data_IF_382498648327
#
_entry.id   IF_382498648327
#
_cell.length_a   1.000
_cell.length_b   1.000
_cell.length_c   1.000
_cell.angle_alpha   90.00
_cell.angle_beta   90.00
_cell.angle_gamma   90.00
#
_symmetry.space_group_name_H-M   'P 1'
#
loop_
_entity.id
_entity.type
_entity.pdbx_description
1 polymer ?
#
# COMPACT_ATOMS: atom_id res chain seq x y z
N UNK A 1 19.46 5.53 6.92
CA UNK A 1 19.33 6.26 6.09
C UNK A 1 19.45 6.05 4.31
N UNK A 2 17.93 6.97 4.06
CA UNK A 2 17.95 6.93 3.26
C UNK A 2 19.30 7.55 1.83
N UNK A 3 19.34 6.49 0.72
CA UNK A 3 20.45 6.56 0.17
C UNK A 3 20.12 7.00 -1.40
N UNK A 4 20.40 8.53 -1.73
CA UNK A 4 19.67 9.20 -2.95
C UNK A 4 20.73 8.79 -3.80
N UNK A 5 21.75 8.11 -3.80
CA UNK A 5 22.42 7.89 -5.20
C UNK A 5 21.92 6.35 -5.81
N UNK A 6 21.91 5.75 -4.73
CA UNK A 6 21.40 3.90 -5.51
C UNK A 6 20.21 4.29 -5.76
N UNK A 7 18.95 5.62 -5.39
CA UNK A 7 17.45 5.77 -5.88
C UNK A 7 17.48 6.64 -7.10
N UNK A 8 18.38 7.37 -7.25
CA UNK A 8 18.76 8.10 -8.09
C UNK A 8 18.05 8.05 -9.58
N UNK A 9 18.26 6.79 -10.26
CA UNK A 9 17.55 6.68 -11.62
C UNK A 9 15.95 6.46 -11.28
N UNK A 10 15.33 6.01 -9.97
CA UNK A 10 14.14 6.09 -9.76
C UNK A 10 13.99 7.38 -9.53
N UNK A 11 14.10 7.86 -8.75
CA UNK A 11 14.20 9.29 -8.18
C UNK A 11 13.46 10.07 -9.38
N UNK A 12 14.76 10.17 -10.55
CA UNK A 12 14.68 10.97 -11.83
C UNK A 12 12.96 10.66 -12.96
N UNK A 13 13.03 9.30 -12.45
CA UNK A 13 11.80 8.35 -13.42
C UNK A 13 10.51 9.12 -13.22
N UNK A 14 10.40 9.08 -12.00
CA UNK A 14 9.18 9.60 -10.44
C UNK A 14 9.21 11.54 -10.98
N UNK A 15 10.06 12.09 -10.82
CA UNK A 15 10.22 13.89 -11.64
C UNK A 15 9.96 14.02 -12.61
N UNK A 16 10.23 13.13 -13.77
CA UNK A 16 9.73 13.20 -15.34
C UNK A 16 8.06 12.73 -15.31
N UNK A 17 7.96 11.68 -14.61
CA UNK A 17 6.47 11.25 -14.64
C UNK A 17 5.43 12.44 -13.89
N UNK A 18 5.84 13.46 -12.87
CA UNK A 18 5.05 14.02 -12.10
C UNK A 18 5.37 15.39 -12.80
N UNK A 19 5.86 15.86 -13.77
CA UNK A 19 6.44 16.77 -13.79
C UNK A 19 4.95 17.84 -14.58
N UNK A 20 3.80 17.24 -14.59
CA UNK A 20 3.08 17.59 -15.28
C UNK A 20 1.69 18.28 -14.26
N UNK A 21 1.76 17.26 -12.08
CA UNK A 21 1.19 17.17 -11.94
C UNK A 21 0.87 18.30 -10.86
N UNK A 22 1.91 19.63 -11.11
CA UNK A 22 1.68 20.90 -10.52
C UNK A 22 2.27 20.22 -9.43
N UNK A 23 1.47 21.15 -8.18
CA UNK A 23 2.12 21.27 -6.76
C UNK A 23 0.59 20.42 -5.98
N UNK A 24 -0.16 19.82 -6.55
CA UNK A 24 -1.29 18.54 -6.21
C UNK A 24 -0.61 17.95 -5.82
N UNK A 25 -0.36 17.31 -4.48
CA UNK A 25 -0.05 16.09 -3.94
C UNK A 25 -0.65 14.78 -4.46
N UNK A 26 -1.86 14.92 -4.23
CA UNK A 26 -2.92 13.63 -4.17
C UNK A 26 -2.57 12.92 -5.87
N UNK A 27 -2.27 14.04 -6.49
CA UNK A 27 -1.72 13.62 -8.02
C UNK A 27 -0.72 13.26 -8.28
N UNK A 28 0.15 13.27 -7.67
CA UNK A 28 1.59 13.06 -7.42
C UNK A 28 1.60 11.44 -6.81
N UNK A 29 1.07 11.55 -5.72
CA UNK A 29 0.82 10.27 -5.02
C UNK A 29 -0.05 9.15 -6.26
N UNK A 30 -0.97 9.62 -6.87
CA UNK A 30 -1.67 8.55 -8.06
C UNK A 30 -1.02 8.31 -8.78
N UNK A 31 0.27 9.28 -9.59
CA UNK A 31 1.25 8.90 -10.91
C UNK A 31 2.25 8.16 -9.92
N UNK A 32 2.53 7.88 -8.62
CA UNK A 32 3.70 7.04 -8.33
C UNK A 32 3.08 5.59 -8.26
N UNK A 33 2.32 5.75 -7.51
CA UNK A 33 1.51 4.51 -7.30
C UNK A 33 1.12 3.66 -9.08
N UNK A 34 0.42 4.26 -9.87
CA UNK A 34 0.26 3.68 -11.04
C UNK A 34 1.52 3.38 -11.51
N UNK A 35 2.28 4.14 -11.81
CA UNK A 35 4.23 3.46 -11.89
C UNK A 35 4.62 2.36 -11.47
N UNK A 36 4.45 2.60 -9.68
CA UNK A 36 4.60 0.88 -9.23
C UNK A 36 4.15 -0.41 -9.56
N UNK A 37 2.49 -0.12 -10.22
CA UNK A 37 1.58 -0.94 -10.38
C UNK A 37 2.21 -1.49 -11.77
N UNK A 38 2.44 -0.71 -12.65
CA UNK A 38 2.57 -0.59 -13.77
C UNK A 38 4.45 -1.78 -14.34
N UNK A 39 5.51 -1.37 -13.15
CA UNK A 39 6.66 -1.88 -13.03
C UNK A 39 6.65 -3.32 -12.24
N UNK A 40 5.55 -4.18 -11.50
CA UNK A 40 5.84 -4.90 -10.76
C UNK A 40 4.50 -5.98 -10.83
N UNK A 41 4.30 -7.09 -10.87
CA UNK A 41 3.50 -7.92 -10.77
C UNK A 41 3.43 -7.98 -9.01
N UNK A 42 2.22 -8.37 -8.50
CA UNK A 42 1.73 -9.19 -7.19
C UNK A 42 2.26 -10.81 -7.27
N UNK A 43 2.89 -11.03 -6.35
CA UNK A 43 3.48 -12.80 -5.65
C UNK A 43 3.97 -12.24 -4.23
N UNK A 44 3.35 -13.49 -3.21
CA UNK A 44 3.72 -13.30 -2.38
C UNK A 44 5.20 -14.32 -2.34
N UNK A 45 5.71 -14.98 -2.85
CA UNK A 45 6.62 -15.65 -3.62
C UNK A 45 7.61 -14.93 -4.52
N UNK A 46 7.89 -14.10 -4.66
CA UNK A 46 9.08 -13.18 -5.61
C UNK A 46 10.41 -14.14 -5.78
N UNK A 47 10.69 -14.19 -6.69
CA UNK A 47 12.26 -14.54 -7.36
C UNK A 47 13.38 -14.62 -6.34
N UNK A 48 13.94 -15.13 -5.55
CA UNK A 48 15.70 -14.79 -4.89
C UNK A 48 16.34 -13.45 -5.90
N UNK A 49 17.29 -12.60 -5.57
CA UNK A 49 18.24 -12.03 -5.71
C UNK A 49 19.26 -11.97 -5.08
N UNK A 50 20.35 -11.35 -5.43
CA UNK A 50 21.64 -11.50 -4.98
C UNK A 50 21.42 -10.16 -3.77
N UNK A 51 22.72 -10.50 -2.52
CA UNK A 51 22.28 -9.85 -1.11
C UNK A 51 22.80 -8.92 -1.31
N UNK A 52 23.60 -8.04 -2.57
CA UNK A 52 23.89 -6.89 -2.57
C UNK A 52 23.48 -6.19 -3.70
N UNK A 53 21.69 -6.53 -3.73
CA UNK A 53 21.15 -5.72 -4.98
C UNK A 53 20.24 -5.15 -4.24
N UNK A 54 19.80 -4.14 -4.31
CA UNK A 54 18.73 -4.00 -3.56
C UNK A 54 17.32 -3.95 -3.57
N UNK A 55 17.00 -4.35 -2.92
CA UNK A 55 15.43 -5.19 -2.96
C UNK A 55 14.07 -4.74 -3.83
N UNK A 56 14.17 -3.53 -3.61
CA UNK A 56 13.00 -2.05 -4.47
C UNK A 56 12.77 -2.44 -5.91
N UNK A 57 14.79 -1.86 -5.56
CA UNK A 57 14.83 -1.23 -7.77
C UNK A 57 15.02 -2.78 -7.86
N UNK A 58 15.50 -4.04 -7.44
CA UNK A 58 15.52 -5.24 -8.09
C UNK A 58 13.74 -5.69 -8.46
N UNK A 59 12.57 -5.62 -7.77
CA UNK A 59 11.46 -5.66 -7.97
C UNK A 59 10.87 -4.69 -9.38
N UNK A 60 11.35 -3.34 -9.42
CA UNK A 60 11.03 -2.28 -9.75
C UNK A 60 11.40 -2.51 -11.59
N UNK A 61 12.85 -3.26 -11.41
CA UNK A 61 13.37 -3.09 -13.03
C UNK A 61 13.97 -4.20 -13.29
N UNK A 62 14.51 -5.38 -12.22
CA UNK A 62 14.84 -6.65 -12.84
C UNK A 62 13.88 -7.62 -12.67
N UNK A 63 13.29 -8.48 -11.40
CA UNK A 63 12.32 -8.89 -10.87
C UNK A 63 11.09 -8.76 -11.27
N UNK A 64 10.54 -7.52 -11.37
CA UNK A 64 9.38 -6.78 -11.85
C UNK A 64 8.53 -7.59 -11.50
N UNK A 65 8.29 -8.04 -9.82
CA UNK A 65 7.66 -9.24 -8.80
C UNK A 65 7.90 -8.33 -7.66
N UNK A 66 7.12 -8.82 -6.81
CA UNK A 66 6.72 -8.49 -5.31
C UNK A 66 5.73 -8.53 -4.85
N UNK A 67 5.69 -8.22 -2.99
CA UNK A 67 4.74 -8.42 -2.30
C UNK A 67 4.37 -6.94 -1.52
N UNK A 68 3.49 -6.97 -0.93
CA UNK A 68 2.69 -5.32 -0.16
C UNK A 68 4.19 -4.52 0.49
N UNK A 69 5.05 -5.17 1.05
CA UNK A 69 6.36 -4.48 1.63
C UNK A 69 7.19 -4.38 0.24
N UNK A 70 7.42 -4.70 -0.97
CA UNK A 70 8.29 -3.91 -1.85
C UNK A 70 7.08 -2.82 -2.44
N UNK A 71 5.68 -3.01 -2.65
CA UNK A 71 4.85 -1.98 -3.33
C UNK A 71 4.82 -0.30 -1.90
N UNK A 72 4.97 -1.05 -0.83
CA UNK A 72 4.91 0.37 -0.02
C UNK A 72 6.34 0.53 0.22
N UNK A 73 7.29 -0.04 0.05
CA UNK A 73 8.66 0.76 0.22
C UNK A 73 9.07 1.37 -1.39
N UNK A 74 8.65 1.16 -1.89
CA UNK A 74 8.51 1.52 -3.34
C UNK A 74 7.84 3.19 -3.91
N UNK A 75 6.70 3.26 -3.19
CA UNK A 75 5.78 4.41 -2.76
C UNK A 75 6.74 5.05 -1.90
N UNK A 76 7.17 4.74 -0.68
CA UNK A 76 7.77 5.87 0.40
C UNK A 76 9.09 6.63 -0.63
N UNK A 77 9.48 5.44 -1.17
CA UNK A 77 11.23 5.75 -1.33
C UNK A 77 10.48 7.04 -2.77
N UNK A 78 9.63 6.80 -3.84
CA UNK A 78 9.21 7.51 -4.86
C UNK A 78 8.83 8.80 -4.06
N UNK A 79 7.77 8.76 -3.61
CA UNK A 79 7.34 9.86 -2.39
C UNK A 79 8.00 11.34 -2.21
N UNK A 80 9.12 10.64 -1.19
CA UNK A 80 10.17 11.29 -0.80
C UNK A 80 10.81 11.83 -1.48
N UNK A 81 11.29 11.19 -2.54
CA UNK A 81 11.91 12.06 -3.89
C UNK A 81 10.94 12.76 -4.37
N UNK A 82 10.12 13.71 -4.48
CA UNK A 82 9.33 14.39 -4.32
C UNK A 82 8.53 15.56 -3.52
N UNK A 83 9.83 15.08 -2.32
CA UNK A 83 9.25 15.65 -1.13
C UNK A 83 8.15 15.84 -0.42
N UNK A 84 7.86 14.86 -0.71
CA UNK A 84 6.24 14.40 0.21
C UNK A 84 6.35 13.79 1.52
N UNK A 85 6.07 14.06 2.57
CA UNK A 85 6.40 13.31 4.04
C UNK A 85 5.74 12.03 3.57
N UNK A 86 6.27 10.84 4.10
CA UNK A 86 5.11 9.47 3.88
C UNK A 86 5.79 8.57 5.48
N UNK A 87 5.08 8.06 6.18
CA UNK A 87 5.27 6.74 6.68
C UNK A 87 5.30 5.73 6.28
N UNK A 88 5.79 4.65 6.85
CA UNK A 88 5.88 3.27 6.53
C UNK A 88 4.98 2.67 7.65
N UNK A 89 4.09 2.10 6.98
CA UNK A 89 3.46 1.41 8.28
C UNK A 89 3.69 -0.14 7.74
N UNK A 90 3.61 -1.20 8.69
CA UNK A 90 3.10 -2.44 8.78
C UNK A 90 1.85 -2.67 9.94
N UNK A 91 1.21 -4.33 9.68
CA UNK A 91 0.04 -4.26 10.08
C UNK A 91 -0.89 -5.36 9.85
N UNK A 92 -2.15 -5.29 9.92
CA UNK A 92 -3.12 -6.51 9.43
C UNK A 92 -4.49 -5.79 8.72
N UNK A 93 -4.69 -6.16 7.90
CA UNK A 93 -6.05 -5.93 6.84
C UNK A 93 -6.92 -6.84 7.25
N UNK A 94 -7.79 -7.42 8.50
CA UNK A 94 -8.64 -7.88 8.58
C UNK A 94 -9.90 -7.76 7.44
N UNK A 95 -10.64 -8.90 6.97
CA UNK A 95 -11.74 -8.92 6.14
C UNK A 95 -12.65 -8.94 6.54
N UNK A 96 -14.05 -8.12 6.29
CA UNK A 96 -15.19 -8.17 6.69
C UNK A 96 -15.89 -9.76 7.33
N UNK A 97 -15.73 -10.88 6.32
CA UNK A 97 -16.03 -11.62 6.74
C UNK A 97 -15.18 -12.66 8.22
N UNK A 98 -14.29 -11.91 8.24
CA UNK A 98 -13.70 -12.59 9.45
C UNK A 98 -13.95 -12.38 10.98
N UNK A 99 -15.02 -11.04 10.87
CA UNK A 99 -15.68 -10.28 11.91
C UNK A 99 -16.65 -11.48 12.27
N UNK A 100 -16.74 -11.84 13.63
CA UNK A 100 -18.22 -12.61 14.41
C UNK A 100 -18.91 -11.60 15.03
N UNK A 101 -20.08 -11.37 15.15
CA UNK A 101 -21.38 -10.71 15.99
C UNK A 101 -21.23 -11.53 16.98
N UNK A 102 -21.06 -10.93 18.29
CA UNK A 102 -20.87 -11.49 19.87
C UNK A 102 -22.70 -11.11 20.27
N UNK A 103 -22.88 -11.99 21.08
CA UNK A 103 -24.37 -11.33 22.18
C UNK A 103 -24.69 -9.86 22.78
N UNK A 104 -23.23 -9.83 22.95
CA UNK A 104 -23.36 -8.24 23.83
C UNK A 104 -23.38 -7.36 22.63
N UNK A 105 -23.22 -7.89 21.54
CA UNK A 105 -23.11 -6.98 20.04
C UNK A 105 -21.44 -6.31 19.43
N UNK A 106 -20.82 -6.55 20.14
CA UNK A 106 -19.11 -6.25 19.86
C UNK A 106 -19.08 -7.69 18.86
N UNK A 107 -17.72 -6.82 17.73
CA UNK A 107 -17.48 -7.62 16.73
C UNK A 107 -15.73 -8.27 17.45
N UNK A 108 -15.75 -9.75 17.08
CA UNK A 108 -14.57 -10.37 17.30
C UNK A 108 -13.85 -11.20 16.13
N UNK A 109 -12.53 -11.09 15.59
CA UNK A 109 -12.03 -11.65 14.03
C UNK A 109 -10.63 -12.08 14.79
N UNK A 110 -10.56 -13.51 14.59
CA UNK A 110 -9.19 -14.15 15.29
C UNK A 110 -7.90 -13.03 13.45
N UNK A 111 -7.52 -12.49 14.38
CA UNK A 111 -6.02 -11.64 13.35
C UNK A 111 -4.80 -12.89 13.05
N UNK A 112 -5.08 -13.42 11.73
CA UNK A 112 -3.92 -14.81 11.14
C UNK A 112 -2.95 -13.89 10.56
N UNK A 113 -1.72 -14.33 10.35
CA UNK A 113 -0.23 -13.90 9.55
C UNK A 113 -1.02 -13.87 8.52
N UNK A 114 -1.33 -14.29 7.49
CA UNK A 114 -2.05 -13.95 6.31
C UNK A 114 -2.57 -12.28 5.97
N UNK A 115 -3.01 -11.84 7.25
CA UNK A 115 -3.74 -10.69 7.13
C UNK A 115 -3.10 -9.28 7.25
N UNK A 116 -1.31 -10.21 7.36
CA UNK A 116 -0.44 -9.09 7.36
C UNK A 116 0.00 -8.46 6.19
N UNK A 117 -0.06 -7.06 6.42
CA UNK A 117 0.13 -6.12 5.39
C UNK A 117 0.81 -5.16 5.37
N UNK A 118 1.09 -4.12 4.38
CA UNK A 118 2.83 -3.06 5.04
C UNK A 118 2.17 -1.97 3.77
N UNK A 119 1.81 -0.88 3.85
CA UNK A 119 1.48 0.09 3.54
C UNK A 119 2.05 1.86 3.79
N UNK A 120 1.58 2.76 2.72
CA UNK A 120 1.87 4.16 3.70
C UNK A 120 1.05 4.74 3.63
N UNK A 121 1.80 6.06 4.78
CA UNK A 121 0.61 7.34 4.82
C UNK A 121 1.06 8.47 4.17
N UNK A 122 0.97 9.19 2.91
CA UNK A 122 1.84 10.26 2.45
C UNK A 122 0.67 11.71 3.11
N UNK A 123 1.54 12.58 3.91
CA UNK A 123 0.91 13.79 4.04
C UNK A 123 0.56 14.75 2.72
N UNK A 124 -0.14 15.01 2.79
CA UNK A 124 -0.89 16.19 1.29
C UNK A 124 -1.16 17.26 1.82
N UNK A 125 -0.07 18.16 1.56
CA UNK A 125 -0.03 19.77 2.04
C UNK A 125 -1.43 20.35 1.98
N UNK A 126 -1.91 20.30 1.07
CA UNK A 126 -3.27 21.18 0.93
C UNK A 126 -4.38 20.72 1.66
N UNK A 127 -4.48 19.94 1.54
CA UNK A 127 -5.46 18.82 3.25
C UNK A 127 -5.13 19.40 4.19
N UNK A 128 -3.83 19.32 4.65
CA UNK A 128 -3.17 19.59 5.58
C UNK A 128 -3.16 18.04 6.84
N UNK A 129 -3.31 17.15 6.02
CA UNK A 129 -3.68 15.72 6.38
C UNK A 129 -2.85 14.46 6.27
N UNK A 130 -2.95 13.45 6.72
CA UNK A 130 -2.38 12.28 6.60
C UNK A 130 -2.88 11.24 5.91
N UNK A 131 -2.55 10.96 4.74
CA UNK A 131 -3.64 10.01 4.00
C UNK A 131 -3.22 8.65 3.73
N UNK A 132 -4.03 7.61 3.83
CA UNK A 132 -3.75 6.08 3.65
C UNK A 132 -3.61 5.99 1.82
N UNK A 133 -2.03 5.77 2.06
CA UNK A 133 -1.85 4.94 0.56
C UNK A 133 -1.31 4.01 0.89
N UNK A 134 -2.52 2.65 -0.10
CA UNK A 134 -1.84 1.72 -0.35
C UNK A 134 -1.54 1.23 -2.01
N UNK A 135 -0.49 0.79 -2.14
CA UNK A 135 0.21 0.55 -3.73
C UNK A 135 0.27 -0.64 -4.14
N UNK A 136 -0.50 -1.32 -3.27
CA UNK A 136 -1.05 -2.96 -3.69
C UNK A 136 -1.86 -3.27 -4.41
N UNK A 137 -1.57 -3.64 -5.75
CA UNK A 137 -3.24 -3.98 -6.30
C UNK A 137 -3.85 -4.81 -5.57
N UNK A 138 -5.19 -4.30 -5.33
CA UNK A 138 -5.85 -4.92 -4.74
C UNK A 138 -6.58 -6.17 -5.08
N UNK A 139 -6.68 -6.56 -6.81
CA UNK A 139 -7.32 -7.55 -7.26
C UNK A 139 -6.22 -8.90 -6.75
N UNK A 140 -4.86 -8.91 -6.95
CA UNK A 140 -4.51 -9.91 -6.04
C UNK A 140 -3.89 -10.41 -5.21
N UNK A 141 -5.05 -9.72 -4.44
CA UNK A 141 -4.83 -9.24 -2.67
C UNK A 141 -6.12 -10.06 -2.47
N UNK A 142 -7.13 -10.15 -2.76
CA UNK A 142 -8.09 -10.99 -2.53
C UNK A 142 -8.21 -12.46 -2.74
N UNK A 143 -7.41 -12.60 -4.04
CA UNK A 143 -7.35 -13.70 -4.50
C UNK A 143 -5.95 -14.60 -3.31
N UNK A 144 -5.31 -14.24 -3.18
CA UNK A 144 -4.09 -14.10 -2.26
C UNK A 144 -4.69 -14.80 -0.30
N UNK A 145 -5.63 -14.04 -0.01
CA UNK A 145 -6.09 -14.17 1.24
C UNK A 145 -7.10 -14.66 1.21
N UNK A 146 -8.22 -15.26 0.54
CA UNK A 146 -9.17 -15.97 0.02
C UNK A 146 -10.79 -14.74 1.07
N UNK A 147 -9.87 -13.63 0.82
CA UNK A 147 -11.44 -12.64 0.54
C UNK A 147 -12.09 -12.58 -0.63
N UNK A 148 -13.53 -13.05 -0.73
CA UNK A 148 -14.27 -12.33 -1.58
C UNK A 148 -14.12 -11.53 -2.01
N UNK A 149 -14.11 -11.53 -3.79
CA UNK A 149 -14.63 -10.06 -4.39
C UNK A 149 -15.65 -9.26 -4.04
N UNK A 150 -15.65 -8.07 -3.55
CA UNK A 150 -16.66 -7.29 -3.84
C UNK A 150 -18.52 -8.05 -4.05
N UNK A 151 -19.02 -8.63 -3.03
CA UNK A 151 -20.29 -8.48 -3.29
C UNK A 151 -21.02 -8.00 -4.59
N UNK A 152 -21.37 -9.18 -5.36
CA UNK A 152 -22.11 -8.38 -6.79
C UNK A 152 -23.10 -7.67 -5.93
N UNK A 153 -23.09 -6.41 -6.27
CA UNK A 153 -24.00 -5.31 -5.82
C UNK A 153 -25.44 -5.68 -6.69
N UNK A 154 -26.09 -6.31 -7.21
CA UNK A 154 -27.37 -6.57 -8.45
C UNK A 154 -28.01 -6.96 -6.71
N UNK A 155 -28.61 -6.14 -6.03
CA UNK A 155 -30.17 -6.39 -5.54
C UNK A 155 -30.13 -6.26 -3.94
N UNK A 156 -30.14 -5.29 -3.69
CA UNK A 156 -30.35 -4.60 -2.46
C UNK A 156 -30.48 -2.92 -2.04
N UNK A 157 -31.35 -2.33 -2.22
CA UNK A 157 -31.51 -1.37 -1.67
C UNK A 157 -31.65 -1.03 0.50
N UNK A 158 -30.89 -0.65 1.07
CA UNK A 158 -31.01 -0.58 2.47
C UNK A 158 -30.20 -0.43 3.34
N UNK A 159 -29.58 0.81 3.77
CA UNK A 159 -28.51 0.39 5.26
C UNK A 159 -26.98 1.09 4.67
N UNK A 160 -27.14 2.12 4.91
CA UNK A 160 -25.44 2.68 5.17
C UNK A 160 -24.92 1.79 6.24
N UNK A 161 -23.87 0.86 5.56
CA UNK A 161 -22.72 0.74 6.05
C UNK A 161 -21.48 0.87 5.53
N UNK A 162 -20.97 1.76 6.07
CA UNK A 162 -19.38 2.27 5.07
C UNK A 162 -18.89 1.55 5.83
N UNK A 163 -17.73 0.58 5.07
CA UNK A 163 -16.85 0.03 5.42
C UNK A 163 -15.84 0.50 6.24
N UNK A 164 -15.76 0.17 7.40
CA UNK A 164 -14.86 0.50 8.29
C UNK A 164 -13.69 -0.06 8.21
N UNK A 165 -12.60 0.13 7.02
CA UNK A 165 -11.35 -0.44 7.17
C UNK A 165 -10.40 0.48 8.62
N UNK A 166 -10.62 -0.93 9.90
CA UNK A 166 -10.02 -0.17 11.42
C UNK A 166 -8.72 -0.46 11.01
N UNK A 167 -7.79 0.58 10.95
CA UNK A 167 -6.29 0.53 10.97
C UNK A 167 -5.82 0.25 12.28
N UNK A 168 -5.73 -0.02 13.27
CA UNK A 168 -5.17 0.27 14.75
C UNK A 168 -3.60 0.11 14.35
N UNK A 169 -3.13 1.61 14.58
CA UNK A 169 -1.77 1.77 15.17
C UNK A 169 -1.62 2.11 15.84
N UNK A 170 -1.33 1.25 17.16
CA UNK A 170 -0.73 1.52 18.39
C UNK A 170 0.86 0.43 18.06
N UNK A 171 1.66 1.85 17.77
CA UNK A 171 3.44 1.21 18.02
C UNK A 171 3.63 1.82 19.70
N UNK A 172 3.43 1.45 20.28
CA UNK A 172 3.94 1.63 21.82
C UNK A 172 5.60 2.23 22.09
N UNK A 173 5.31 3.29 22.22
CA UNK A 173 6.78 3.37 22.84
C UNK A 173 6.86 3.13 23.72
N UNK A 174 8.20 2.27 23.69
CA UNK A 174 9.19 2.15 24.54
C UNK A 174 10.56 2.17 24.39
#
# INVERSE_FOLDING_TARGET
KYDSDTFSGYGKAIKELTKNAGTDDSAVVDKVVEYIRQHMSYTISPKPFASDVDPVLYALYTGHEGYCVHYASAAAIGLRTMEIPTKYNTGYVVPSSAWTRQADGTYHAYILEKYSHAWIEAYERDAENWVIVDATPLGNRADTLGIPDEPDNSGSQNGQDKDCLLYTSDAADE
#
